data_IF_836479585116
#
_entry.id   IF_836479585116
#
_cell.length_a   1.000
_cell.length_b   1.000
_cell.length_c   1.000
_cell.angle_alpha   90.00
_cell.angle_beta   90.00
_cell.angle_gamma   90.00
#
_symmetry.space_group_name_H-M   'P 1'
#
loop_
_entity.id
_entity.type
_entity.pdbx_description
1 polymer ?
#
# COMPACT_ATOMS: atom_id res chain seq x y z
N UNK A 1 8.02 -14.13 -8.19
CA UNK A 1 6.29 -13.55 -8.59
C UNK A 1 6.78 -12.25 -9.30
N UNK A 2 7.63 -11.33 -9.29
CA UNK A 2 7.55 -10.26 -10.20
C UNK A 2 7.73 -10.52 -11.28
N UNK A 3 9.07 -11.36 -11.62
CA UNK A 3 9.40 -11.30 -12.57
C UNK A 3 8.41 -12.08 -13.81
N UNK A 4 8.34 -12.96 -12.99
CA UNK A 4 6.68 -14.15 -14.03
C UNK A 4 5.78 -13.25 -14.10
N UNK A 5 5.25 -11.98 -13.52
CA UNK A 5 4.27 -11.04 -13.82
C UNK A 5 4.98 -10.10 -14.97
N UNK A 6 6.40 -9.53 -15.03
CA UNK A 6 7.13 -8.25 -15.88
C UNK A 6 7.03 -8.90 -17.30
N UNK A 7 7.33 -9.95 -17.28
CA UNK A 7 7.48 -10.59 -18.58
C UNK A 7 6.29 -11.16 -19.77
N UNK A 8 5.24 -11.44 -19.22
CA UNK A 8 4.30 -11.14 -19.86
C UNK A 8 3.57 -9.81 -19.98
N UNK A 9 3.44 -9.01 -19.38
CA UNK A 9 3.32 -7.46 -19.45
C UNK A 9 3.75 -6.84 -20.12
N UNK A 10 5.33 -6.88 -19.99
CA UNK A 10 6.25 -6.24 -21.07
C UNK A 10 6.01 -7.03 -22.84
N UNK A 11 6.14 -8.02 -22.68
CA UNK A 11 5.81 -8.54 -24.09
C UNK A 11 3.68 -8.13 -24.56
N UNK A 12 2.89 -7.93 -23.53
CA UNK A 12 1.76 -7.33 -23.89
C UNK A 12 1.74 -6.01 -24.74
N UNK A 13 2.57 -5.39 -23.91
CA UNK A 13 2.90 -3.74 -24.01
C UNK A 13 3.24 -3.58 -25.58
N UNK A 14 4.30 -4.63 -25.78
CA UNK A 14 5.16 -4.30 -26.97
C UNK A 14 4.42 -4.73 -28.58
N UNK A 15 3.62 -5.68 -27.64
CA UNK A 15 2.21 -6.35 -29.12
C UNK A 15 1.22 -5.19 -29.51
N UNK A 16 0.93 -4.58 -28.41
CA UNK A 16 0.18 -3.47 -29.14
C UNK A 16 0.49 -2.21 -29.35
N UNK A 17 2.10 -1.97 -28.63
CA UNK A 17 2.46 -0.88 -29.47
C UNK A 17 2.84 -1.50 -30.88
N UNK A 18 3.41 -2.14 -31.39
CA UNK A 18 3.65 -2.42 -32.49
C UNK A 18 2.43 -2.74 -33.31
N UNK A 19 1.10 -2.69 -33.19
CA UNK A 19 -0.44 -3.09 -33.59
C UNK A 19 -0.44 -1.42 -33.77
N UNK A 20 -0.29 -0.26 -33.33
CA UNK A 20 -0.53 1.01 -33.51
C UNK A 20 0.23 1.43 -34.50
N UNK A 21 1.82 0.83 -34.64
CA UNK A 21 2.58 1.52 -35.36
C UNK A 21 2.19 0.82 -37.07
N UNK A 22 1.90 -0.60 -36.81
CA UNK A 22 1.25 -1.28 -38.51
C UNK A 22 0.15 -0.78 -38.41
N UNK A 23 -0.64 -0.92 -37.87
CA UNK A 23 -2.06 -0.18 -38.37
C UNK A 23 -2.43 1.24 -38.39
N UNK A 24 -1.36 2.02 -38.08
CA UNK A 24 -1.94 3.73 -37.99
C UNK A 24 -2.86 3.74 -37.03
N UNK A 25 -3.67 2.59 -36.39
CA UNK A 25 -4.87 2.95 -35.54
C UNK A 25 -4.54 3.74 -34.09
N UNK A 26 -4.62 5.46 -33.80
CA UNK A 26 -4.44 5.63 -32.79
C UNK A 26 -5.10 5.69 -31.66
N UNK A 27 -6.09 4.86 -32.00
CA UNK A 27 -7.23 4.62 -30.70
C UNK A 27 -7.15 2.92 -29.66
N UNK A 28 -6.05 2.67 -30.07
CA UNK A 28 -5.51 1.47 -29.48
C UNK A 28 -4.99 1.91 -27.81
N UNK A 29 -4.07 2.80 -27.95
CA UNK A 29 -3.38 3.48 -27.14
C UNK A 29 -3.95 5.10 -26.25
N UNK A 30 -3.71 5.40 -25.16
CA UNK A 30 -4.25 6.56 -24.57
C UNK A 30 -3.39 7.25 -24.35
N UNK A 31 -2.93 8.27 -25.05
CA UNK A 31 -1.99 9.41 -25.39
C UNK A 31 -2.44 10.77 -24.95
N UNK A 32 -1.45 11.14 -23.80
CA UNK A 32 -1.41 12.92 -23.94
C UNK A 32 -0.93 12.98 -25.43
N UNK A 33 -1.41 13.29 -26.35
CA UNK A 33 -0.67 13.16 -27.35
C UNK A 33 0.06 14.81 -28.11
N UNK A 34 -0.42 15.48 -27.10
CA UNK A 34 0.27 17.39 -27.00
C UNK A 34 1.55 17.35 -26.52
N UNK A 35 1.68 16.08 -25.58
CA UNK A 35 3.48 16.02 -24.81
C UNK A 35 3.72 14.56 -24.90
N UNK A 36 3.44 13.80 -26.16
CA UNK A 36 3.90 12.79 -26.54
C UNK A 36 4.90 12.72 -26.84
N UNK A 37 6.33 12.22 -26.62
CA UNK A 37 7.72 12.19 -26.84
C UNK A 37 8.08 11.61 -27.33
N UNK A 38 8.61 11.02 -28.55
CA UNK A 38 9.02 9.46 -28.69
C UNK A 38 10.28 9.62 -29.01
N UNK A 39 10.88 8.40 -28.66
CA UNK A 39 12.00 7.80 -28.63
C UNK A 39 12.46 6.75 -29.19
N UNK A 40 12.75 6.48 -30.86
CA UNK A 40 13.24 5.05 -31.39
C UNK A 40 11.71 4.45 -31.52
N UNK A 41 11.50 3.46 -31.17
CA UNK A 41 10.76 2.78 -30.87
C UNK A 41 9.47 3.13 -30.13
N UNK A 42 9.28 3.55 -28.89
CA UNK A 42 8.88 4.30 -27.72
C UNK A 42 8.15 5.47 -28.44
N UNK A 43 6.53 5.19 -28.35
CA UNK A 43 6.16 6.57 -28.74
C UNK A 43 5.87 7.74 -27.75
N UNK A 44 5.86 7.21 -26.67
CA UNK A 44 5.65 8.02 -25.11
C UNK A 44 7.13 7.84 -24.48
N UNK A 45 7.98 7.96 -24.48
CA UNK A 45 9.37 7.86 -24.32
C UNK A 45 9.48 8.70 -22.91
N UNK A 46 8.76 9.87 -22.83
CA UNK A 46 8.49 11.30 -21.42
C UNK A 46 8.16 10.52 -20.26
N UNK A 47 6.70 9.26 -20.84
CA UNK A 47 6.09 8.63 -19.82
C UNK A 47 6.57 7.47 -19.27
N UNK A 48 7.28 6.98 -20.16
CA UNK A 48 8.08 5.66 -19.98
C UNK A 48 9.01 6.34 -18.88
N UNK A 49 9.94 7.33 -19.17
CA UNK A 49 11.28 7.57 -18.35
C UNK A 49 10.69 8.32 -16.83
N UNK A 50 9.62 9.29 -16.66
CA UNK A 50 9.22 9.69 -15.75
C UNK A 50 9.27 8.54 -14.57
N UNK A 51 9.09 6.97 -14.52
CA UNK A 51 9.22 6.29 -13.98
C UNK A 51 10.19 5.82 -12.84
N UNK A 52 11.33 6.49 -13.72
CA UNK A 52 13.08 6.33 -13.26
C UNK A 52 13.08 6.35 -12.20
N UNK A 53 12.47 7.26 -11.06
CA UNK A 53 12.30 7.68 -9.88
C UNK A 53 12.13 6.65 -8.84
N UNK A 54 11.15 5.73 -9.21
CA UNK A 54 10.71 4.77 -8.16
C UNK A 54 11.94 3.14 -8.33
N UNK A 55 12.42 3.01 -9.51
CA UNK A 55 13.66 2.35 -9.62
C UNK A 55 14.98 2.54 -9.04
N UNK A 56 15.24 3.97 -8.71
CA UNK A 56 16.79 4.78 -8.31
C UNK A 56 16.25 5.16 -7.03
N UNK A 57 15.19 4.90 -6.32
CA UNK A 57 14.99 5.76 -5.13
C UNK A 57 14.89 3.93 -4.54
N UNK A 58 13.71 2.51 -5.04
CA UNK A 58 13.91 1.71 -4.33
C UNK A 58 15.26 1.00 -4.54
N UNK A 59 16.27 1.17 -5.32
CA UNK A 59 17.42 0.87 -4.94
C UNK A 59 18.16 1.24 -4.44
N UNK A 60 18.30 2.82 -3.78
CA UNK A 60 18.62 3.38 -2.52
C UNK A 60 18.16 2.74 -1.23
N UNK A 61 16.82 2.65 -1.62
CA UNK A 61 16.26 1.92 -0.12
C UNK A 61 16.88 0.97 0.20
N UNK A 62 16.96 -0.26 -0.66
CA UNK A 62 17.68 -1.46 -0.48
C UNK A 62 18.95 -1.68 -0.10
N UNK A 63 19.62 0.09 -0.66
CA UNK A 63 21.22 -0.21 -0.13
C UNK A 63 21.04 0.57 1.38
N UNK A 64 20.09 0.94 1.91
CA UNK A 64 19.97 2.03 3.16
C UNK A 64 19.71 0.52 3.89
N UNK A 65 18.30 -0.32 3.76
CA UNK A 65 18.53 -1.59 4.38
C UNK A 65 19.71 -2.55 4.84
N UNK A 66 20.52 -2.67 3.50
CA UNK A 66 21.39 -3.68 3.43
C UNK A 66 22.68 -3.31 4.62
N UNK A 67 23.11 -1.50 4.22
CA UNK A 67 23.58 -1.13 5.84
C UNK A 67 23.53 -1.05 7.28
N UNK A 68 21.79 -1.13 7.48
CA UNK A 68 21.76 -1.31 8.44
C UNK A 68 21.79 -2.69 9.30
N UNK A 69 21.43 -3.33 8.15
CA UNK A 69 21.16 -5.22 8.19
C UNK A 69 22.90 -5.37 9.15
N UNK A 70 23.66 -5.16 7.97
CA UNK A 70 25.11 -5.09 8.16
C UNK A 70 25.57 -4.43 9.88
N UNK A 71 25.39 -3.14 10.50
CA UNK A 71 26.06 -2.37 11.74
C UNK A 71 24.98 -3.34 12.42
N UNK A 72 23.86 -4.31 12.39
CA UNK A 72 23.27 -4.67 13.00
C UNK A 72 23.54 -5.85 13.40
N UNK A 73 23.64 -6.91 12.54
CA UNK A 73 24.24 -8.23 12.49
C UNK A 73 25.51 -8.40 13.56
N UNK A 74 26.50 -7.20 12.64
CA UNK A 74 28.03 -6.92 13.77
C UNK A 74 27.93 -6.24 14.89
N UNK A 75 26.93 -5.67 15.52
CA UNK A 75 26.21 -5.32 16.80
C UNK A 75 25.58 -6.68 17.48
N UNK A 76 25.12 -7.49 17.25
CA UNK A 76 24.17 -8.92 17.60
C UNK A 76 25.57 -9.96 17.76
N UNK A 77 26.36 -9.80 17.16
CA UNK A 77 27.76 -10.87 16.99
C UNK A 77 28.40 -10.85 18.36
N UNK A 78 28.35 -9.77 18.25
CA UNK A 78 29.56 -8.41 19.73
C UNK A 78 28.65 -9.21 20.94
N UNK A 79 27.31 -8.75 20.87
CA UNK A 79 26.28 -9.01 21.82
C UNK A 79 24.79 -9.67 22.12
N UNK A 80 25.40 -11.00 22.40
CA UNK A 80 23.85 -12.24 22.26
C UNK A 80 23.05 -11.72 23.23
N UNK A 81 23.22 -10.89 24.31
CA UNK A 81 21.97 -10.47 25.04
C UNK A 81 21.02 -9.34 24.79
N UNK A 82 22.13 -8.41 23.95
CA UNK A 82 21.38 -7.23 23.29
C UNK A 82 20.45 -7.36 22.63
N UNK A 83 21.18 -8.68 21.43
CA UNK A 83 20.00 -8.63 20.62
C UNK A 83 18.54 -10.21 20.88
N UNK A 84 19.50 -10.94 22.13
CA UNK A 84 17.45 -11.36 22.32
C UNK A 84 17.03 -10.73 23.49
N UNK A 85 17.20 -9.62 24.19
CA UNK A 85 16.68 -8.76 25.45
C UNK A 85 16.30 -7.83 24.53
N UNK A 86 16.56 -7.01 23.74
CA UNK A 86 16.50 -5.65 23.92
C UNK A 86 15.90 -5.13 22.34
N UNK A 87 14.87 -4.07 21.96
CA UNK A 87 14.52 -3.70 21.08
C UNK A 87 13.37 -4.77 20.34
N UNK A 88 12.79 -4.14 19.13
CA UNK A 88 11.76 -5.25 18.59
C UNK A 88 12.90 -6.17 17.67
N UNK A 89 12.61 -7.63 17.39
CA UNK A 89 12.82 -8.18 16.27
C UNK A 89 13.51 -7.61 14.96
N UNK A 90 13.82 -7.63 14.17
CA UNK A 90 14.48 -6.56 12.99
C UNK A 90 14.12 -8.04 12.11
N UNK A 91 13.47 -7.70 11.58
CA UNK A 91 12.98 -8.38 10.14
C UNK A 91 13.50 -7.80 8.58
N UNK A 92 14.63 -7.91 7.95
CA UNK A 92 15.44 -6.92 6.90
C UNK A 92 14.67 -7.40 5.41
N UNK A 93 14.15 -8.56 5.60
CA UNK A 93 13.59 -9.68 4.49
C UNK A 93 12.21 -9.15 4.36
N UNK A 94 11.67 -8.53 5.21
CA UNK A 94 10.64 -7.91 4.42
C UNK A 94 10.39 -6.15 3.65
N UNK A 95 11.47 -5.83 4.51
CA UNK A 95 11.91 -4.29 3.97
C UNK A 95 12.53 -4.64 2.52
N UNK A 96 13.58 -5.02 2.53
CA UNK A 96 14.21 -5.67 0.91
C UNK A 96 13.16 -5.91 0.19
N UNK A 97 11.81 -6.73 0.80
CA UNK A 97 10.83 -7.07 -0.32
C UNK A 97 10.26 -5.98 -1.05
N UNK A 98 10.09 -4.83 0.17
CA UNK A 98 9.15 -3.75 -0.30
C UNK A 98 9.93 -2.60 -1.08
N UNK A 99 11.35 -2.61 -0.75
CA UNK A 99 12.17 -1.91 -1.35
C UNK A 99 11.83 -2.86 -2.89
N UNK A 100 12.25 -3.87 -3.43
CA UNK A 100 11.95 -4.46 -4.50
C UNK A 100 10.94 -4.43 -5.72
N UNK A 101 9.37 -4.63 -4.42
CA UNK A 101 8.47 -4.18 -5.06
C UNK A 101 8.44 -2.56 -5.36
N UNK A 102 9.22 -1.56 -4.90
CA UNK A 102 9.41 -0.50 -5.47
C UNK A 102 9.76 -0.79 -6.82
N UNK A 103 10.76 -1.06 -6.84
CA UNK A 103 11.67 -0.98 -7.83
C UNK A 103 10.42 -1.60 -9.45
N UNK A 104 9.69 -2.78 -9.08
CA UNK A 104 9.05 -3.65 -9.78
C UNK A 104 7.71 -2.83 -10.12
N UNK A 105 7.38 -1.72 -9.12
CA UNK A 105 6.29 -1.15 -9.77
C UNK A 105 6.57 0.22 -10.76
N UNK A 106 8.06 0.74 -10.60
CA UNK A 106 8.51 1.75 -11.53
C UNK A 106 8.48 1.26 -12.69
N UNK A 107 8.99 -0.77 -12.77
CA UNK A 107 8.88 -0.87 -14.29
C UNK A 107 7.57 -1.50 -14.77
N UNK A 108 7.12 -2.11 -13.99
CA UNK A 108 5.72 -2.10 -14.63
C UNK A 108 4.89 -0.60 -14.86
N UNK A 109 5.24 0.21 -14.35
CA UNK A 109 4.78 1.63 -14.28
C UNK A 109 4.87 2.03 -15.66
N UNK A 110 6.02 2.11 -15.97
CA UNK A 110 6.76 2.68 -17.33
C UNK A 110 6.48 2.00 -17.90
N UNK A 111 6.41 0.02 -18.34
CA UNK A 111 5.73 -0.61 -19.08
C UNK A 111 4.58 0.24 -19.57
N UNK A 112 2.98 -0.02 -18.49
CA UNK A 112 1.95 0.46 -18.75
C UNK A 112 1.98 1.25 -19.97
N UNK A 113 2.57 2.82 -19.57
CA UNK A 113 3.17 4.24 -20.19
C UNK A 113 3.42 3.70 -21.52
N UNK A 114 4.16 2.75 -21.86
CA UNK A 114 4.44 2.73 -23.67
C UNK A 114 3.48 2.64 -24.29
N UNK A 115 1.90 2.35 -23.61
CA UNK A 115 0.75 1.78 -24.57
C UNK A 115 -0.59 1.38 -23.31
N UNK A 116 -1.07 2.76 -22.87
CA UNK A 116 -1.88 2.65 -21.92
C UNK A 116 -3.13 2.39 -22.52
N UNK A 117 -4.18 1.51 -21.78
CA UNK A 117 -5.43 1.16 -22.14
C UNK A 117 -5.87 0.56 -20.89
N UNK A 118 -7.21 -0.37 -20.91
CA UNK A 118 -7.89 -0.13 -19.78
C UNK A 118 -7.57 -1.90 -19.80
N UNK A 119 -6.69 -2.88 -20.66
CA UNK A 119 -6.64 -4.22 -20.51
C UNK A 119 -5.40 -4.34 -19.83
N UNK A 120 -4.56 -3.29 -19.48
CA UNK A 120 -2.94 -3.19 -19.38
C UNK A 120 -2.76 -1.98 -18.05
N UNK A 121 -3.90 -1.61 -17.85
CA UNK A 121 -3.99 -0.83 -16.64
C UNK A 121 -3.48 -1.57 -15.33
N UNK A 122 -4.03 -3.08 -15.17
CA UNK A 122 -3.60 -3.78 -13.82
C UNK A 122 -2.37 -3.52 -13.53
N UNK A 123 -1.34 -3.86 -14.85
CA UNK A 123 -0.06 -3.84 -14.38
C UNK A 123 0.87 -2.78 -13.55
N UNK A 124 0.17 -1.05 -13.84
CA UNK A 124 0.47 -0.46 -12.84
C UNK A 124 0.24 -0.42 -11.94
N UNK A 125 -1.04 -1.16 -11.79
CA UNK A 125 -1.61 -0.67 -10.42
C UNK A 125 -1.42 -2.40 -8.77
N UNK A 126 -1.13 -2.91 -9.65
CA UNK A 126 -0.85 -4.65 -9.00
C UNK A 126 0.47 -4.27 -7.88
N UNK A 127 1.58 -3.45 -8.11
CA UNK A 127 2.49 -3.40 -7.24
C UNK A 127 2.42 -2.75 -6.12
N UNK A 128 1.43 -1.39 -6.91
CA UNK A 128 0.77 -0.46 -5.35
C UNK A 128 -0.13 -1.30 -4.68
N UNK A 129 -1.18 -2.42 -5.18
CA UNK A 129 -1.19 -3.53 -4.12
C UNK A 129 -0.70 -3.89 -3.34
N UNK A 130 0.04 -4.25 -3.88
CA UNK A 130 1.41 -5.40 -2.75
C UNK A 130 2.18 -4.54 -2.06
N UNK A 131 2.90 -3.10 -2.39
CA UNK A 131 3.54 -2.67 -1.24
C UNK A 131 2.69 -1.99 -0.13
N UNK A 132 1.10 -1.47 -0.48
CA UNK A 132 0.31 -1.41 0.85
C UNK A 132 0.20 -2.65 1.57
N UNK A 133 -0.03 -3.61 1.10
CA UNK A 133 0.07 -4.95 2.42
C UNK A 133 1.27 -5.23 2.88
N UNK A 134 2.43 -5.30 1.94
CA UNK A 134 3.42 -5.33 2.77
C UNK A 134 3.43 -4.37 3.71
N UNK A 135 3.53 -3.00 3.14
CA UNK A 135 3.80 -1.94 4.11
C UNK A 135 2.53 -2.45 5.70
N UNK A 136 1.44 -2.74 5.26
CA UNK A 136 0.20 -3.11 6.37
C UNK A 136 1.15 -3.99 7.65
N UNK A 137 1.71 -5.61 6.61
CA UNK A 137 2.32 -6.80 7.44
C UNK A 137 3.21 -6.41 8.18
N UNK A 138 4.05 -5.32 7.83
CA UNK A 138 5.36 -4.36 8.58
C UNK A 138 5.33 -3.79 9.94
N UNK A 139 4.01 -3.03 9.58
CA UNK A 139 3.72 -2.05 10.63
C UNK A 139 2.79 -2.98 12.10
N UNK A 140 2.62 -4.18 11.32
CA UNK A 140 1.30 -5.15 12.22
C UNK A 140 2.99 -6.38 12.85
N UNK A 141 3.49 -6.59 12.28
CA UNK A 141 4.43 -7.65 12.92
C UNK A 141 5.46 -6.74 13.93
N UNK A 142 5.92 -5.92 13.64
CA UNK A 142 6.91 -4.92 14.72
C UNK A 142 6.25 -4.65 15.99
N UNK A 143 4.84 -4.70 16.13
CA UNK A 143 4.51 -5.44 17.33
C UNK A 143 3.54 -6.71 18.08
N UNK A 144 3.87 -7.10 16.83
CA UNK A 144 3.69 -8.83 17.41
C UNK A 144 4.19 -9.82 16.66
N UNK A 145 5.39 -9.21 17.22
CA UNK A 145 6.85 -10.63 16.70
C UNK A 145 6.18 -11.92 16.49
N UNK A 146 5.22 -12.20 17.79
CA UNK A 146 5.11 -13.86 17.70
C UNK A 146 4.35 -14.05 16.74
N UNK A 147 3.72 -13.48 15.97
CA UNK A 147 2.75 -13.80 14.91
C UNK A 147 3.48 -13.98 13.87
N UNK A 148 3.98 -15.18 13.38
CA UNK A 148 4.36 -15.10 12.10
C UNK A 148 3.57 -15.21 10.94
N UNK A 149 3.52 -14.37 10.17
CA UNK A 149 2.67 -14.21 9.12
C UNK A 149 3.53 -15.14 8.23
N UNK A 150 2.20 -16.51 8.05
CA UNK A 150 3.34 -17.36 6.60
C UNK A 150 3.40 -16.31 5.47
N UNK A 151 4.25 -16.70 4.93
CA UNK A 151 4.41 -16.02 3.67
C UNK A 151 3.48 -16.67 2.16
N UNK A 152 3.38 -17.81 2.29
CA UNK A 152 2.36 -18.55 1.76
C UNK A 152 0.79 -17.73 1.83
N UNK A 153 0.16 -17.34 3.18
CA UNK A 153 -0.98 -16.72 3.28
C UNK A 153 -0.75 -15.16 2.28
N UNK A 154 0.56 -14.52 3.06
CA UNK A 154 0.56 -13.59 2.01
C UNK A 154 0.75 -13.73 0.51
N UNK A 155 1.13 -14.21 0.11
CA UNK A 155 0.98 -14.54 -1.61
C UNK A 155 -0.39 -14.99 -1.75
N UNK A 156 -0.81 -15.74 -1.13
CA UNK A 156 -2.38 -16.37 -1.44
C UNK A 156 -2.93 -14.78 -1.63
N UNK A 157 -2.57 -14.50 -0.61
CA UNK A 157 -4.05 -12.86 -0.43
C UNK A 157 -3.65 -11.48 -1.55
N UNK A 158 -2.27 -11.63 -2.14
CA UNK A 158 -1.79 -11.31 -3.49
C UNK A 158 -2.15 -11.46 -4.63
N UNK A 159 -2.59 -13.34 -4.62
CA UNK A 159 -3.31 -13.53 -6.08
C UNK A 159 -4.80 -13.35 -5.77
N UNK A 160 -5.27 -13.74 -4.84
CA UNK A 160 -6.88 -13.06 -4.36
C UNK A 160 -6.89 -11.61 -4.98
N UNK A 161 -6.09 -11.00 -4.77
CA UNK A 161 -6.78 -9.52 -5.21
C UNK A 161 -6.37 -9.05 -6.58
N UNK A 162 -5.27 -9.58 -6.92
CA UNK A 162 -5.08 -9.42 -8.27
C UNK A 162 -5.73 -10.45 -8.89
N UNK A 163 -6.60 -11.12 -8.33
CA UNK A 163 -7.60 -12.13 -9.36
C UNK A 163 -8.25 -11.38 -9.76
N UNK A 164 -9.49 -11.04 -8.22
CA UNK A 164 -10.55 -9.61 -8.04
C UNK A 164 -10.20 -8.75 -9.28
N UNK A 165 -9.21 -8.46 -9.61
CA UNK A 165 -9.18 -6.98 -9.90
C UNK A 165 -9.32 -8.04 -11.80
N UNK A 166 -8.75 -8.85 -11.87
CA UNK A 166 -8.64 -9.51 -13.34
C UNK A 166 -10.11 -9.96 -13.57
N UNK A 167 -10.80 -10.31 -12.88
CA UNK A 167 -12.40 -10.34 -12.80
C UNK A 167 -13.19 -9.23 -13.44
N UNK A 168 -12.72 -8.23 -12.44
CA UNK A 168 -13.09 -6.73 -12.70
C UNK A 168 -13.32 -6.06 -13.80
N UNK A 169 -12.10 -6.43 -14.45
CA UNK A 169 -11.56 -5.49 -15.76
C UNK A 169 -12.38 -6.46 -16.92
N UNK A 170 -11.85 -8.01 -16.98
CA UNK A 170 -12.61 -8.72 -18.16
C UNK A 170 -13.97 -8.73 -18.22
N UNK A 171 -14.68 -8.10 -16.97
CA UNK A 171 -16.29 -7.93 -16.98
C UNK A 171 -16.91 -6.93 -17.29
N UNK A 172 -16.03 -5.94 -17.59
CA UNK A 172 -16.27 -4.77 -17.98
C UNK A 172 -16.43 -3.69 -16.43
N UNK A 173 -16.75 -4.24 -15.42
CA UNK A 173 -17.15 -3.82 -13.64
C UNK A 173 -18.20 -3.95 -14.20
N UNK A 174 -19.18 -4.82 -14.51
CA UNK A 174 -20.38 -5.46 -14.44
C UNK A 174 -20.74 -5.35 -13.36
N UNK A 175 -22.25 -4.99 -12.96
CA UNK A 175 -22.88 -5.23 -11.91
C UNK A 175 -22.88 -6.26 -11.17
N UNK A 176 -23.15 -7.69 -11.73
CA UNK A 176 -22.43 -9.07 -11.06
C UNK A 176 -21.56 -9.12 -10.93
N UNK A 177 -20.56 -8.49 -11.23
CA UNK A 177 -18.72 -8.67 -10.59
C UNK A 177 -18.73 -7.88 -9.58
N UNK A 178 -19.51 -6.63 -9.64
CA UNK A 178 -19.93 -5.67 -8.54
C UNK A 178 -20.41 -6.10 -7.15
N UNK A 179 -21.32 -7.13 -7.31
CA UNK A 179 -22.32 -7.57 -6.29
C UNK A 179 -21.45 -9.30 -5.62
N UNK A 180 -20.64 -9.90 -6.74
CA UNK A 180 -20.16 -11.04 -6.62
C UNK A 180 -18.79 -10.37 -5.22
N UNK A 181 -17.98 -9.71 -6.13
CA UNK A 181 -17.04 -8.54 -4.93
C UNK A 181 -17.43 -7.96 -3.89
N UNK A 182 -18.81 -7.38 -3.92
CA UNK A 182 -19.42 -7.16 -2.16
C UNK A 182 -19.42 -8.12 -1.69
N UNK A 183 -20.39 -9.44 -1.78
CA UNK A 183 -20.29 -10.49 -0.86
C UNK A 183 -18.93 -11.28 -0.33
N UNK A 184 -18.11 -11.27 -1.52
CA UNK A 184 -17.12 -11.52 -0.72
C UNK A 184 -16.24 -10.59 0.19
N UNK A 185 -15.99 -9.71 -0.43
CA UNK A 185 -15.71 -8.68 0.68
C UNK A 185 -16.63 -8.19 1.91
N UNK A 186 -17.84 -9.26 2.09
CA UNK A 186 -18.55 -8.83 3.31
C UNK A 186 -17.81 -10.21 4.12
N UNK A 187 -17.93 -11.04 3.46
CA UNK A 187 -18.07 -12.47 4.26
C UNK A 187 -16.21 -12.27 4.67
N UNK A 188 -15.44 -11.99 3.91
CA UNK A 188 -13.77 -11.76 4.36
C UNK A 188 -13.48 -11.15 5.56
N UNK A 189 -14.50 -9.69 5.61
CA UNK A 189 -14.43 -8.82 6.71
C UNK A 189 -15.33 -9.66 8.10
N UNK A 190 -16.56 -10.30 7.56
CA UNK A 190 -17.10 -10.89 8.64
C UNK A 190 -16.47 -11.68 9.18
N UNK A 191 -15.43 -12.39 8.82
CA UNK A 191 -14.98 -13.65 8.85
C UNK A 191 -14.17 -13.10 10.17
N UNK A 192 -13.22 -11.89 9.34
CA UNK A 192 -12.28 -11.63 10.13
C UNK A 192 -12.69 -10.95 11.64
N UNK A 193 -13.64 -10.23 11.31
CA UNK A 193 -14.24 -9.46 12.89
C UNK A 193 -14.87 -10.93 13.79
N UNK A 194 -15.31 -11.86 13.41
CA UNK A 194 -15.54 -12.89 13.76
C UNK A 194 -14.36 -13.26 14.69
N UNK A 195 -13.09 -14.00 14.08
CA UNK A 195 -12.20 -14.37 14.27
C UNK A 195 -11.55 -13.09 15.67
N UNK A 196 -11.29 -11.84 15.34
CA UNK A 196 -11.30 -10.92 16.23
C UNK A 196 -11.86 -10.76 17.42
N UNK A 197 -13.43 -11.51 17.70
CA UNK A 197 -14.03 -11.47 18.73
C UNK A 197 -14.32 -12.53 19.05
N UNK A 198 -14.06 -13.46 18.87
CA UNK A 198 -13.64 -14.80 19.19
C UNK A 198 -12.20 -15.19 20.05
N UNK A 199 -11.27 -14.42 19.47
CA UNK A 199 -10.03 -14.12 19.88
C UNK A 199 -10.46 -12.59 21.70
N UNK A 200 -11.14 -12.32 21.46
CA UNK A 200 -11.26 -10.86 22.34
C UNK A 200 -12.38 -11.20 23.38
N UNK A 201 -12.63 -12.75 23.36
CA UNK A 201 -14.09 -13.45 24.61
C UNK A 201 -15.70 -12.57 23.70
N UNK A 202 -15.81 -13.96 23.03
CA UNK A 202 -17.38 -13.87 22.93
C UNK A 202 -18.05 -14.91 24.17
N UNK A 203 -18.95 -14.26 25.25
CA UNK A 203 -19.60 -15.34 26.12
C UNK A 203 -20.74 -15.14 25.83
N UNK A 204 -21.33 -15.94 24.58
CA UNK A 204 -22.60 -16.60 24.71
C UNK A 204 -23.45 -16.89 26.01
N UNK A 205 -24.17 -16.41 26.37
CA UNK A 205 -25.12 -16.73 27.72
C UNK A 205 -25.71 -18.01 27.31
N UNK A 206 -25.70 -19.03 27.93
CA UNK A 206 -26.53 -20.28 28.53
C UNK A 206 -27.18 -20.76 26.87
N UNK A 207 -26.45 -22.05 26.67
CA UNK A 207 -26.31 -23.28 27.51
C UNK A 207 -25.56 -24.37 26.67
N UNK A 208 -24.12 -24.85 27.39
CA UNK A 208 -23.47 -25.75 27.35
C UNK A 208 -22.22 -25.43 28.38
N UNK A 209 -22.17 -25.98 29.59
CA UNK A 209 -20.76 -25.48 30.12
C UNK A 209 -19.28 -26.53 29.73
N UNK A 210 -18.14 -25.82 29.16
CA UNK A 210 -16.96 -26.71 28.98
C UNK A 210 -16.35 -26.05 29.75
N UNK A 211 -15.90 -26.35 31.13
CA UNK A 211 -14.76 -25.46 31.47
C UNK A 211 -13.39 -25.44 31.16
N UNK A 212 -12.79 -24.30 30.67
CA UNK A 212 -11.47 -23.58 30.30
C UNK A 212 -11.15 -22.40 31.41
N UNK A 213 -10.40 -23.25 32.57
CA UNK A 213 -9.95 -22.41 33.45
C UNK A 213 -7.95 -21.60 32.66
N UNK A 214 -8.24 -20.91 32.38
CA UNK A 214 -6.71 -20.43 31.98
C UNK A 214 -6.70 -18.53 32.62
N UNK A 215 -5.82 -18.39 33.25
CA UNK A 215 -5.82 -17.57 34.72
C UNK A 215 -5.37 -16.03 33.97
N UNK A 216 -6.01 -15.01 34.96
CA UNK A 216 -6.25 -13.84 35.38
C UNK A 216 -5.30 -13.22 35.36
N UNK A 217 -4.77 -11.96 35.05
CA UNK A 217 -3.77 -10.57 35.26
C UNK A 217 -4.10 -9.64 35.03
N UNK A 218 -4.77 -8.92 35.81
CA UNK A 218 -4.60 -7.67 36.23
C UNK A 218 -4.99 -6.22 35.86
N UNK A 219 -5.38 -5.41 35.95
CA UNK A 219 -6.08 -4.08 36.41
C UNK A 219 -5.40 -3.08 35.33
N UNK A 220 -6.95 -2.30 35.01
CA UNK A 220 -6.40 -0.87 34.46
C UNK A 220 -7.89 -0.10 35.05
N UNK A 221 -7.63 0.62 35.93
CA UNK A 221 -8.74 1.39 36.66
C UNK A 221 -9.43 2.52 35.43
N UNK A 222 -10.49 2.76 35.01
CA UNK A 222 -10.39 4.39 33.91
C UNK A 222 -11.57 5.30 34.58
N UNK A 223 -11.06 6.50 35.03
CA UNK A 223 -12.14 7.69 35.02
C UNK A 223 -11.31 8.27 34.74
N UNK A 224 -11.70 9.36 33.78
CA UNK A 224 -12.04 11.13 33.50
C UNK A 224 -12.60 11.13 31.99
N UNK A 225 -14.09 11.47 32.26
CA UNK A 225 -14.56 12.53 31.28
C UNK A 225 -13.66 13.09 30.31
N UNK A 226 -14.72 13.24 29.03
CA UNK A 226 -14.24 12.79 27.58
C UNK A 226 -13.85 11.34 27.47
N UNK A 227 -14.71 10.25 26.90
CA UNK A 227 -14.64 9.10 27.35
C UNK A 227 -13.29 8.24 26.68
N UNK A 228 -12.41 8.21 27.07
CA UNK A 228 -11.19 7.61 27.10
C UNK A 228 -11.53 6.19 27.30
N UNK A 229 -11.62 5.12 27.07
CA UNK A 229 -11.69 3.06 27.73
C UNK A 229 -12.23 2.95 28.51
N UNK A 230 -12.84 1.49 28.61
CA UNK A 230 -12.18 0.13 28.26
C UNK A 230 -13.14 -0.81 27.54
N UNK A 231 -13.58 -0.72 26.09
CA UNK A 231 -14.11 -2.21 25.29
C UNK A 231 -13.76 -1.69 24.19
N UNK A 232 -12.78 -2.38 23.41
CA UNK A 232 -12.72 -2.46 22.43
C UNK A 232 -13.53 -2.74 20.76
N UNK A 233 -14.53 -3.50 21.78
CA UNK A 233 -15.83 -3.17 20.72
C UNK A 233 -16.27 -2.15 19.92
N UNK A 234 -16.09 -1.30 20.35
CA UNK A 234 -16.02 0.45 19.59
C UNK A 234 -15.46 0.73 18.64
N UNK A 235 -14.29 -0.02 18.29
CA UNK A 235 -13.33 0.50 17.44
C UNK A 235 -13.91 -0.41 15.92
N UNK A 236 -13.76 -1.41 16.55
CA UNK A 236 -14.17 -2.73 15.00
C UNK A 236 -15.65 -2.82 14.34
N UNK A 237 -16.57 -2.43 15.52
CA UNK A 237 -17.50 -1.73 14.80
C UNK A 237 -17.93 -0.59 14.05
N UNK A 238 -17.03 0.07 14.40
CA UNK A 238 -16.12 1.50 13.47
C UNK A 238 -15.90 1.49 12.20
N UNK A 239 -14.99 0.42 12.42
CA UNK A 239 -13.89 -0.31 10.49
C UNK A 239 -15.43 -0.77 10.18
N UNK A 240 -15.40 -1.83 10.41
CA UNK A 240 -16.42 -2.64 10.03
C UNK A 240 -17.59 -1.91 9.71
N UNK A 241 -18.15 -0.58 9.77
CA UNK A 241 -19.43 0.56 9.95
C UNK A 241 -18.88 1.13 8.78
N UNK A 242 -17.55 1.68 8.91
CA UNK A 242 -17.14 2.62 7.88
C UNK A 242 -17.00 1.64 6.19
N UNK A 243 -16.36 0.46 6.42
CA UNK A 243 -16.34 -0.04 5.39
C UNK A 243 -17.06 -0.28 5.06
N UNK A 244 -18.13 -0.74 5.67
CA UNK A 244 -19.52 -1.08 5.29
C UNK A 244 -20.73 0.25 4.48
N UNK A 245 -20.53 1.10 5.14
CA UNK A 245 -21.58 2.43 4.34
C UNK A 245 -20.23 2.58 3.10
N UNK A 246 -18.80 2.27 3.07
CA UNK A 246 -18.15 2.58 1.87
C UNK A 246 -18.90 2.04 0.51
N UNK A 247 -18.97 0.71 0.73
CA UNK A 247 -19.11 -0.38 0.22
C UNK A 247 -20.97 -0.18 -0.72
N UNK A 248 -21.91 0.03 0.33
CA UNK A 248 -22.64 0.83 0.16
C UNK A 248 -23.03 1.86 -1.09
N UNK A 249 -21.86 2.93 -0.62
CA UNK A 249 -21.86 4.08 -1.39
C UNK A 249 -21.66 4.07 -2.60
N UNK A 250 -20.43 2.68 -2.77
CA UNK A 250 -19.99 2.59 -4.02
C UNK A 250 -20.84 1.57 -5.00
N UNK A 251 -21.70 0.47 -4.06
CA UNK A 251 -22.68 -0.39 -4.66
C UNK A 251 -23.62 0.95 -5.58
N UNK A 252 -23.54 2.03 -5.26
CA UNK A 252 -24.41 2.93 -5.43
C UNK A 252 -23.57 3.89 -6.92
N UNK A 253 -23.37 4.19 -6.56
CA UNK A 253 -21.94 4.93 -7.65
C UNK A 253 -21.52 4.29 -8.54
N UNK A 254 -21.37 2.58 -8.12
CA UNK A 254 -20.53 1.86 -9.61
C UNK A 254 -19.94 2.47 -10.43
N UNK A 255 -18.89 2.81 -9.76
CA UNK A 255 -17.44 3.20 -10.75
C UNK A 255 -16.71 2.22 -11.38
N UNK A 256 -16.63 2.80 -12.71
CA UNK A 256 -16.14 1.98 -13.79
C UNK A 256 -14.55 1.13 -13.53
N UNK A 257 -13.87 1.45 -12.72
CA UNK A 257 -12.71 1.47 -12.93
C UNK A 257 -12.57 0.58 -11.76
N UNK A 258 -12.53 -1.34 -11.56
CA UNK A 258 -12.12 -1.92 -10.39
C UNK A 258 -10.94 -1.74 -9.63
N UNK A 259 -10.02 -1.50 -10.62
CA UNK A 259 -8.27 -1.74 -10.30
C UNK A 259 -8.41 -0.33 -8.88
N UNK A 260 -8.94 0.68 -9.41
CA UNK A 260 -8.59 1.90 -8.70
C UNK A 260 -9.24 1.64 -7.22
N UNK A 261 -10.57 1.55 -7.00
CA UNK A 261 -11.37 0.66 -5.89
C UNK A 261 -10.70 0.11 -5.31
N UNK A 262 -9.96 -0.79 -5.35
CA UNK A 262 -9.01 -2.00 -4.67
C UNK A 262 -8.32 -0.87 -4.20
N UNK A 263 -7.33 -0.10 -4.89
CA UNK A 263 -6.18 0.57 -4.66
C UNK A 263 -6.65 1.49 -3.32
N UNK A 264 -7.94 2.16 -3.34
CA UNK A 264 -8.26 3.38 -2.50
C UNK A 264 -8.90 2.25 -1.16
N UNK A 265 -9.26 1.21 -1.37
CA UNK A 265 -9.49 0.78 -0.35
C UNK A 265 -8.40 0.14 0.91
N UNK A 266 -7.63 -0.75 -0.08
CA UNK A 266 -6.12 -1.15 0.77
C UNK A 266 -5.37 0.43 1.23
N UNK A 267 -5.06 1.60 0.54
CA UNK A 267 -4.54 2.85 1.15
C UNK A 267 -5.50 3.81 2.16
N UNK A 268 -6.65 3.42 2.36
CA UNK A 268 -7.48 3.93 3.28
C UNK A 268 -7.64 3.12 4.29
N UNK A 269 -7.39 2.05 4.56
CA UNK A 269 -7.01 0.65 5.28
C UNK A 269 -5.33 1.12 5.99
N UNK A 270 -4.46 1.13 5.53
CA UNK A 270 -3.23 1.27 5.12
C UNK A 270 -2.96 3.18 6.27
N UNK A 271 -3.60 4.35 5.67
CA UNK A 271 -3.80 5.23 6.26
C UNK A 271 -4.26 5.26 7.30
N UNK A 272 -5.39 4.26 7.75
CA UNK A 272 -6.32 4.48 8.96
C UNK A 272 -5.56 3.76 10.45
N UNK A 273 -4.30 2.56 9.83
CA UNK A 273 -3.41 1.75 10.53
C UNK A 273 -2.48 2.43 11.03
N UNK A 274 -1.84 3.27 10.03
CA UNK A 274 -0.88 4.66 10.16
C UNK A 274 -0.69 5.47 10.97
N UNK A 275 -2.04 6.54 10.96
CA UNK A 275 -2.71 7.38 12.00
C UNK A 275 -2.92 6.12 13.55
N UNK A 276 -3.31 5.22 13.36
CA UNK A 276 -3.35 4.32 14.86
C UNK A 276 -2.09 3.77 15.58
N UNK A 277 -1.29 3.57 14.63
CA UNK A 277 0.37 3.20 15.42
C UNK A 277 0.50 4.31 15.49
N UNK A 278 0.54 5.47 15.08
CA UNK A 278 1.42 6.77 15.18
C UNK A 278 0.58 7.58 16.88
N UNK A 279 -0.31 7.22 16.77
CA UNK A 279 -1.63 7.80 17.98
C UNK A 279 -0.98 7.48 19.26
N UNK A 280 -0.54 5.56 19.23
CA UNK A 280 -0.27 4.82 20.22
C UNK A 280 0.76 4.95 20.77
N UNK A 281 1.80 5.10 19.95
CA UNK A 281 3.38 5.31 19.72
C UNK A 281 3.57 6.97 20.48
N UNK A 282 3.00 7.78 20.21
CA UNK A 282 2.72 9.33 20.87
C UNK A 282 1.94 9.24 22.05
N UNK A 283 1.13 8.27 22.20
CA UNK A 283 0.37 8.28 23.34
C UNK A 283 1.37 7.75 24.74
N UNK A 284 1.78 6.83 24.27
CA UNK A 284 3.39 5.99 25.07
C UNK A 284 4.12 6.39 25.27
N UNK A 285 4.74 7.17 24.27
CA UNK A 285 5.76 7.98 24.40
C UNK A 285 5.47 9.54 25.86
N UNK A 286 4.15 10.23 25.69
CA UNK A 286 3.94 10.89 26.26
C UNK A 286 3.45 10.24 27.62
N UNK A 287 2.84 9.14 28.08
CA UNK A 287 3.01 8.66 29.29
C UNK A 287 4.27 8.43 30.31
N UNK A 288 5.35 8.36 29.16
CA UNK A 288 6.73 7.49 29.43
C UNK A 288 7.41 9.09 29.47
N UNK A 289 7.03 10.13 29.43
CA UNK A 289 7.94 11.43 29.22
C UNK A 289 8.89 11.73 27.95
N UNK A 290 8.86 10.85 26.95
CA UNK A 290 9.92 10.18 26.07
C UNK A 290 9.47 11.38 25.15
N UNK A 291 10.03 12.56 24.50
CA UNK A 291 10.62 12.58 23.01
C UNK A 291 10.27 11.85 21.89
N UNK A 292 9.34 11.58 20.84
CA UNK A 292 9.59 11.50 19.56
C UNK A 292 10.77 11.39 18.85
N UNK A 293 11.39 10.54 18.25
CA UNK A 293 12.58 10.72 17.17
C UNK A 293 12.22 11.92 16.37
N UNK A 294 13.15 12.57 15.69
CA UNK A 294 12.88 14.22 15.36
C UNK A 294 12.90 13.23 13.42
N UNK A 295 14.07 12.62 13.49
CA UNK A 295 14.23 12.06 12.07
C UNK A 295 12.88 11.76 11.32
N UNK A 296 12.01 10.46 11.77
CA UNK A 296 10.80 10.49 11.63
C UNK A 296 9.90 11.01 11.08
N UNK A 297 9.84 12.39 11.86
CA UNK A 297 8.95 13.36 12.42
C UNK A 297 8.64 14.35 10.60
N UNK A 298 10.26 14.22 10.57
CA UNK A 298 10.74 15.63 9.23
C UNK A 298 10.28 14.75 8.22
N UNK A 299 10.63 13.48 8.11
CA UNK A 299 10.19 12.35 6.85
C UNK A 299 9.07 12.46 6.45
N UNK A 300 7.82 11.89 7.68
CA UNK A 300 6.23 12.55 7.63
C UNK A 300 5.95 13.47 6.83
N UNK A 301 6.24 14.50 7.53
CA UNK A 301 6.19 15.67 7.15
C UNK A 301 6.33 15.78 5.43
N UNK A 302 7.16 15.85 5.07
CA UNK A 302 8.24 15.79 3.74
C UNK A 302 7.44 14.66 3.04
N UNK A 303 6.63 13.24 3.64
CA UNK A 303 5.98 12.56 2.89
C UNK A 303 4.88 13.58 2.34
N UNK A 304 4.03 14.08 3.71
CA UNK A 304 2.84 14.66 3.62
C UNK A 304 2.97 16.17 2.65
N UNK A 305 4.04 16.86 2.42
CA UNK A 305 3.78 17.55 1.17
C UNK A 305 3.70 17.26 0.01
N UNK A 306 4.91 15.71 -0.50
CA UNK A 306 5.01 15.44 -1.84
C UNK A 306 3.86 14.41 -1.57
N UNK A 307 3.19 13.91 -1.03
CA UNK A 307 1.52 13.57 -1.41
C UNK A 307 1.01 14.30 -1.74
N UNK A 308 0.91 15.55 -1.10
CA UNK A 308 -0.17 16.39 -1.25
C UNK A 308 -0.15 17.10 -2.73
N UNK A 309 1.37 17.51 -2.80
CA UNK A 309 1.96 17.87 -4.42
C UNK A 309 1.56 16.95 -5.43
N UNK A 310 2.00 15.70 -5.37
CA UNK A 310 1.49 14.74 -5.76
C UNK A 310 0.01 14.84 -6.64
N UNK A 311 -0.71 14.72 -5.26
CA UNK A 311 -2.19 14.76 -5.47
C UNK A 311 -3.28 16.06 -6.13
N UNK A 312 -2.24 16.93 -6.45
CA UNK A 312 -2.51 17.90 -6.88
C UNK A 312 -2.17 18.13 -8.68
N UNK A 313 -1.37 17.14 -9.13
CA UNK A 313 -1.03 16.79 -10.27
C UNK A 313 -1.75 15.39 -10.80
N UNK A 314 -2.19 14.67 -9.96
CA UNK A 314 -3.02 13.39 -10.00
C UNK A 314 -4.38 13.77 -10.98
N UNK A 315 -5.26 14.64 -10.08
CA UNK A 315 -6.53 15.18 -10.46
C UNK A 315 -6.08 15.77 -11.43
N UNK A 316 -5.39 15.97 -12.41
CA UNK A 316 -5.62 17.05 -13.97
C UNK A 316 -4.81 16.07 -14.62
N UNK A 317 -5.75 15.19 -14.65
CA UNK A 317 -5.19 13.95 -15.87
C UNK A 317 -5.17 14.71 -17.79
N UNK A 318 -4.10 14.09 -18.48
CA UNK A 318 -4.02 14.52 -19.73
C UNK A 318 -4.23 13.67 -20.63
N UNK A 319 -5.46 12.14 -20.02
CA UNK A 319 -5.87 11.44 -21.03
C UNK A 319 -6.77 10.32 -20.03
N UNK A 320 -7.65 9.59 -20.49
CA UNK A 320 -8.45 8.67 -20.10
C UNK A 320 -8.68 7.80 -20.37
N UNK A 321 -8.54 6.70 -20.28
CA UNK A 321 -8.57 5.23 -20.86
C UNK A 321 -10.14 5.14 -20.85
N UNK A 322 -10.87 5.08 -19.48
CA UNK A 322 -12.43 5.11 -19.38
C UNK A 322 -13.44 5.27 -20.29
N UNK A 323 -13.21 6.59 -21.51
CA UNK A 323 -13.58 7.33 -22.14
C UNK A 323 -13.31 6.36 -23.43
N UNK A 324 -13.91 7.24 -24.76
CA UNK A 324 -13.78 6.72 -25.96
C UNK A 324 -12.63 7.46 -26.01
N UNK A 325 -11.77 7.19 -27.10
CA UNK A 325 -10.37 7.55 -27.87
C UNK A 325 -10.45 9.32 -28.38
N UNK A 326 -11.50 9.60 -28.98
CA UNK A 326 -12.12 10.80 -29.51
C UNK A 326 -12.29 11.77 -28.32
N UNK A 327 -12.49 11.65 -26.95
CA UNK A 327 -13.46 11.63 -25.88
C UNK A 327 -11.96 12.17 -25.04
N UNK A 328 -11.33 11.10 -24.84
CA UNK A 328 -9.98 11.26 -24.49
C UNK A 328 -8.75 12.29 -24.67
N UNK A 329 -8.86 12.44 -25.90
CA UNK A 329 -7.95 13.65 -26.84
C UNK A 329 -8.22 15.05 -26.42
N UNK A 330 -9.68 15.25 -26.03
CA UNK A 330 -9.56 16.46 -25.74
C UNK A 330 -9.50 16.72 -24.15
N UNK A 331 -8.98 15.81 -23.46
CA UNK A 331 -8.54 16.04 -22.32
C UNK A 331 -6.64 16.46 -22.53
N UNK A 332 -5.85 16.49 -23.90
CA UNK A 332 -4.66 16.68 -24.18
C UNK A 332 -4.36 17.99 -23.69
N UNK A 333 -2.98 18.55 -23.37
CA UNK A 333 -2.16 19.42 -23.11
C UNK A 333 -1.21 19.51 -23.41
N UNK A 334 -0.49 20.49 -23.85
CA UNK A 334 0.82 20.93 -24.04
C UNK A 334 1.76 20.33 -22.48
N UNK A 335 3.26 20.23 -22.48
CA UNK A 335 4.13 19.93 -21.56
C UNK A 335 4.15 20.62 -20.87
N UNK A 336 4.73 20.62 -19.66
CA UNK A 336 4.32 21.35 -18.52
C UNK A 336 6.05 22.09 -18.29
N UNK A 337 6.57 20.79 -17.94
CA UNK A 337 8.15 21.02 -17.74
C UNK A 337 9.19 20.66 -18.55
N UNK A 338 10.03 22.11 -19.04
CA UNK A 338 11.05 21.05 -20.22
C UNK A 338 10.62 20.88 -21.64
N UNK A 339 9.41 21.21 -21.64
CA UNK A 339 8.44 20.69 -22.79
C UNK A 339 8.45 19.10 -23.28
N UNK A 340 8.55 18.52 -22.17
CA UNK A 340 8.97 16.94 -21.97
C UNK A 340 8.16 16.08 -21.11
N UNK A 341 7.86 16.77 -20.01
CA UNK A 341 6.69 16.23 -18.74
C UNK A 341 5.56 17.35 -18.82
N UNK A 342 4.48 16.12 -18.49
CA UNK A 342 3.15 16.96 -18.98
C UNK A 342 2.74 15.98 -16.80
N UNK A 343 1.46 16.83 -16.71
CA UNK A 343 1.21 16.75 -15.02
C UNK A 343 1.42 15.01 -14.47
N UNK A 344 1.19 14.23 -15.62
CA UNK A 344 0.88 12.42 -15.03
C UNK A 344 2.71 12.64 -14.74
N UNK A 345 3.37 12.45 -15.58
CA UNK A 345 4.85 12.41 -15.88
C UNK A 345 5.55 12.98 -14.11
N UNK A 346 4.74 14.72 -13.62
CA UNK A 346 5.54 15.08 -12.47
C UNK A 346 4.59 14.01 -11.65
N UNK A 347 3.37 13.70 -11.39
CA UNK A 347 3.32 12.67 -10.33
C UNK A 347 3.94 11.74 -10.05
N UNK A 348 4.46 11.12 -11.03
CA UNK A 348 4.79 9.83 -11.19
C UNK A 348 6.47 10.28 -10.29
N UNK A 349 7.14 11.03 -10.52
CA UNK A 349 8.83 11.67 -9.81
C UNK A 349 8.07 11.97 -8.28
N UNK A 350 7.00 12.97 -8.21
CA UNK A 350 6.89 13.29 -6.76
C UNK A 350 6.34 12.53 -5.65
N UNK A 351 5.65 10.98 -6.56
CA UNK A 351 5.28 10.01 -5.87
C UNK A 351 5.81 9.08 -5.44
N UNK A 352 6.99 9.03 -6.45
CA UNK A 352 8.26 8.14 -5.87
C UNK A 352 9.19 8.73 -4.82
N UNK A 353 9.03 10.34 -4.92
CA UNK A 353 10.09 10.79 -3.16
C UNK A 353 8.90 10.51 -2.34
N UNK A 354 7.69 10.60 -2.21
CA UNK A 354 6.38 10.56 -1.62
C UNK A 354 6.16 9.18 -0.92
N UNK A 355 6.58 7.68 -1.51
CA UNK A 355 6.93 6.44 -1.42
C UNK A 355 8.24 6.49 -0.33
N UNK A 356 9.12 6.71 -1.25
CA UNK A 356 10.46 6.59 -0.48
C UNK A 356 10.47 7.18 0.91
N UNK A 357 10.14 8.69 1.24
CA UNK A 357 9.80 9.15 2.26
C UNK A 357 9.07 8.65 3.62
N UNK A 358 8.30 8.17 3.00
CA UNK A 358 6.98 6.92 3.90
C UNK A 358 7.59 5.65 4.14
N UNK A 359 8.77 5.05 3.32
CA UNK A 359 9.56 3.97 3.63
C UNK A 359 10.48 4.06 4.32
N UNK A 360 11.15 5.18 4.67
CA UNK A 360 12.33 5.81 5.63
C UNK A 360 12.00 6.00 6.79
N UNK A 361 10.30 7.12 7.02
CA UNK A 361 9.46 6.83 8.19
C UNK A 361 9.76 5.49 8.36
N UNK A 362 9.07 4.30 7.88
CA UNK A 362 8.57 3.38 8.67
C UNK A 362 9.72 2.48 9.16
N UNK A 363 10.93 2.34 8.54
CA UNK A 363 12.36 1.88 8.87
C UNK A 363 12.96 3.09 9.51
N UNK A 364 12.68 3.88 10.28
CA UNK A 364 13.01 4.73 11.87
C UNK A 364 12.28 4.96 12.54
N UNK A 365 10.83 4.45 12.02
CA UNK A 365 9.88 4.81 13.14
C UNK A 365 10.00 4.35 14.66
N UNK A 366 10.74 3.48 15.14
CA UNK A 366 10.67 2.23 15.76
C UNK A 366 12.36 2.73 16.40
N UNK A 367 13.49 3.36 15.96
CA UNK A 367 14.61 3.45 16.19
C UNK A 367 14.85 3.42 17.40
N UNK A 368 13.89 4.69 18.02
CA UNK A 368 13.95 4.88 19.74
C UNK A 368 12.99 3.61 20.99
N UNK A 369 13.27 2.22 19.83
CA UNK A 369 13.33 1.32 20.92
C UNK A 369 14.22 0.39 20.90
N UNK A 370 15.27 0.30 20.21
CA UNK A 370 16.44 -0.17 20.20
C UNK A 370 17.21 -0.68 21.15
N UNK A 371 16.94 0.40 22.13
CA UNK A 371 18.03 0.15 23.68
C UNK A 371 16.86 -0.49 24.83
N UNK A 372 15.98 -0.35 24.53
CA UNK A 372 14.58 -0.94 25.40
C UNK A 372 14.43 -2.11 25.29
N UNK A 373 14.08 -3.11 26.88
CA UNK A 373 14.19 -4.18 27.19
C UNK A 373 12.39 -4.35 26.30
N UNK A 374 13.20 -5.74 25.75
CA UNK A 374 11.84 -5.96 24.74
C UNK A 374 10.43 -6.44 25.41
N UNK A 375 10.68 -6.97 26.94
CA UNK A 375 9.55 -7.04 27.97
C UNK A 375 8.46 -5.42 28.32
N UNK A 376 9.22 -4.55 28.08
CA UNK A 376 8.86 -3.37 28.35
C UNK A 376 8.58 -2.28 26.95
N UNK A 377 8.45 -3.21 26.38
CA UNK A 377 7.75 -2.67 24.88
C UNK A 377 5.92 -2.97 24.76
N UNK A 378 5.59 -1.77 24.34
CA UNK A 378 4.20 -2.18 24.55
C UNK A 378 3.61 -2.66 23.82
N UNK A 379 2.15 -3.52 23.40
CA UNK A 379 2.22 -4.40 22.23
C UNK A 379 0.38 -3.46 22.29
N UNK A 380 0.19 -3.19 21.37
CA UNK A 380 -0.88 -2.77 20.70
C UNK A 380 -1.54 -3.12 19.16
#
# INVERSE_FOLDING_TARGET
IGIFYIIPAVQLVLVYQNLVFYSGNEDVCYYNFKCSRPLGSLRSFNSFFSNIGYIMLGALFIILVSGKKYFYVRAANKCIALAKGYGVPQRFGLYFTIGFAMILEGILSATYHICPNRSNFQFDTSFMYIIAILIMVQLYIVRHPDLIASAHLIFASFTIIVGLCVIGVLTDASRGAWIAFAVFHIAVVGALTIQYYRFGTFKFGKHIKLHFRVIHSHNYDFYVTFCFNPSFHCHTDSIFVILLKRMIYYLAAAPEDFGSFILAILLVNLALYLFYYIYKKISFQYSEKKTMPWLPMVLFAITIALWGLALHFYFQAGSNWLYTPAKSREYNRDCIVMDFYDTHDIWHMLSAGGIFCFLLVLFTLDDDLLELPRNKIHLF
#
